data_IF_778432549130
#
_entry.id   IF_778432549130
#
_cell.length_a   1.000
_cell.length_b   1.000
_cell.length_c   1.000
_cell.angle_alpha   90.00
_cell.angle_beta   90.00
_cell.angle_gamma   90.00
#
_symmetry.space_group_name_H-M   'P 1'
#
loop_
_entity.id
_entity.type
_entity.pdbx_description
1 polymer ?
#
# COMPACT_ATOMS: atom_id res chain seq x y z
N UNK A 1 25.14 -19.28 -36.27
CA UNK A 1 25.42 -18.50 -34.79
C UNK A 1 26.26 -16.79 -34.95
N UNK A 2 25.92 -16.39 -35.01
CA UNK A 2 26.71 -14.77 -35.90
C UNK A 2 27.28 -14.30 -34.26
N UNK A 3 27.87 -13.27 -34.68
CA UNK A 3 28.66 -12.12 -33.65
C UNK A 3 28.03 -11.17 -33.66
N UNK A 4 27.00 -10.70 -32.57
CA UNK A 4 26.22 -9.27 -32.58
C UNK A 4 26.96 -8.26 -32.98
N UNK A 5 26.11 -7.25 -33.72
CA UNK A 5 26.54 -6.23 -34.26
C UNK A 5 27.28 -5.05 -33.38
N UNK A 6 26.54 -4.60 -32.55
CA UNK A 6 27.34 -3.98 -31.51
C UNK A 6 28.77 -4.18 -30.87
N UNK A 7 29.16 -5.47 -31.13
CA UNK A 7 30.49 -5.93 -30.50
C UNK A 7 31.49 -6.32 -31.47
N UNK A 8 31.59 -5.84 -32.75
CA UNK A 8 32.13 -6.30 -33.65
C UNK A 8 33.07 -5.04 -33.92
N UNK A 9 33.41 -3.83 -33.39
CA UNK A 9 34.27 -2.82 -33.05
C UNK A 9 35.07 -2.36 -32.26
N UNK A 10 34.78 -3.51 -30.90
CA UNK A 10 35.38 -3.33 -29.84
C UNK A 10 36.47 -4.23 -29.54
N UNK A 11 37.52 -4.93 -28.60
CA UNK A 11 38.51 -5.62 -28.44
C UNK A 11 37.93 -6.63 -28.53
N UNK A 12 38.38 -7.42 -29.74
CA UNK A 12 38.21 -9.08 -29.76
C UNK A 12 38.33 -10.07 -28.94
N UNK A 13 37.70 -11.00 -28.65
CA UNK A 13 38.21 -11.71 -27.99
C UNK A 13 39.11 -13.03 -28.57
N UNK A 14 39.29 -13.85 -28.42
CA UNK A 14 40.25 -15.02 -29.14
C UNK A 14 38.96 -15.54 -29.78
N UNK A 15 37.88 -16.51 -29.34
CA UNK A 15 36.76 -17.22 -30.14
C UNK A 15 36.48 -16.78 -31.12
N UNK A 16 36.26 -15.40 -30.61
CA UNK A 16 35.34 -14.12 -32.01
C UNK A 16 36.65 -13.84 -33.01
N UNK A 17 37.66 -14.17 -32.95
CA UNK A 17 39.11 -14.08 -34.13
C UNK A 17 38.87 -15.18 -34.57
N UNK A 18 38.99 -16.20 -34.18
CA UNK A 18 38.56 -17.56 -34.90
C UNK A 18 37.42 -17.43 -35.86
N UNK A 19 36.55 -17.12 -35.12
CA UNK A 19 34.93 -17.51 -35.87
C UNK A 19 35.15 -16.28 -37.06
N UNK A 20 35.73 -15.18 -37.20
CA UNK A 20 35.36 -14.22 -37.96
C UNK A 20 36.18 -14.90 -38.99
N UNK A 21 37.37 -16.06 -38.74
CA UNK A 21 37.81 -16.46 -39.77
C UNK A 21 37.61 -17.39 -40.43
N UNK A 22 36.55 -17.94 -39.77
CA UNK A 22 35.45 -19.20 -39.98
C UNK A 22 34.30 -18.72 -40.83
N UNK A 23 33.78 -17.77 -40.19
CA UNK A 23 32.37 -17.13 -41.26
C UNK A 23 32.59 -15.90 -41.76
N UNK A 24 32.25 -16.11 -43.21
CA UNK A 24 32.37 -14.88 -44.21
C UNK A 24 31.83 -13.57 -44.05
N UNK A 25 30.33 -13.56 -43.62
CA UNK A 25 29.59 -13.02 -43.25
C UNK A 25 30.24 -11.94 -42.06
N UNK A 26 30.62 -12.57 -40.55
CA UNK A 26 31.10 -12.01 -39.45
C UNK A 26 32.48 -11.16 -40.11
N UNK A 27 33.43 -12.03 -41.29
CA UNK A 27 34.18 -11.15 -41.79
C UNK A 27 34.37 -9.75 -42.83
N UNK A 28 32.86 -9.83 -43.46
CA UNK A 28 33.07 -8.47 -44.29
C UNK A 28 32.53 -7.49 -43.54
N UNK A 29 31.91 -8.00 -42.04
CA UNK A 29 31.22 -6.35 -41.36
C UNK A 29 32.06 -5.93 -40.44
N UNK A 30 33.19 -6.85 -40.00
CA UNK A 30 34.12 -6.52 -39.70
C UNK A 30 34.99 -5.57 -40.24
N UNK A 31 35.25 -6.14 -41.28
CA UNK A 31 36.27 -4.85 -42.43
C UNK A 31 35.31 -3.65 -42.78
N UNK A 32 33.96 -3.92 -42.65
CA UNK A 32 33.20 -2.73 -43.06
C UNK A 32 33.19 -1.71 -41.97
N UNK A 33 33.34 -1.92 -40.76
CA UNK A 33 33.63 -1.63 -39.48
C UNK A 33 35.18 -0.70 -39.19
N UNK A 34 35.83 -1.39 -39.52
CA UNK A 34 37.10 -1.28 -39.70
C UNK A 34 37.38 -0.05 -40.79
N UNK A 35 36.79 -0.12 -41.99
CA UNK A 35 37.16 0.97 -42.81
C UNK A 35 36.41 1.38 -42.24
N UNK A 36 35.22 1.98 -41.84
CA UNK A 36 34.46 3.29 -41.25
C UNK A 36 34.93 3.80 -40.02
N UNK A 37 35.38 3.17 -39.28
CA UNK A 37 36.23 3.69 -37.90
C UNK A 37 37.67 4.15 -38.45
N UNK A 38 38.44 3.67 -39.76
CA UNK A 38 39.32 4.29 -39.98
C UNK A 38 39.04 5.47 -40.85
N UNK A 39 38.03 5.55 -41.94
CA UNK A 39 37.54 6.94 -42.09
C UNK A 39 37.08 7.87 -40.97
N UNK A 40 36.97 7.94 -40.12
CA UNK A 40 36.13 8.44 -39.04
C UNK A 40 37.50 9.44 -38.18
N UNK A 41 38.72 8.23 -38.28
CA UNK A 41 39.65 8.92 -37.67
C UNK A 41 40.58 9.74 -38.77
N UNK A 42 40.22 9.55 -40.34
CA UNK A 42 41.48 10.50 -40.77
C UNK A 42 40.26 11.61 -41.45
N UNK A 43 39.13 11.77 -40.93
CA UNK A 43 38.38 13.08 -41.46
C UNK A 43 39.02 14.12 -40.73
N UNK A 44 39.59 15.17 -41.51
CA UNK A 44 39.97 16.44 -40.88
C UNK A 44 39.24 16.96 -39.40
N UNK A 45 39.44 16.97 -38.15
CA UNK A 45 38.32 17.72 -37.32
C UNK A 45 38.23 19.50 -37.74
N UNK A 46 37.11 19.87 -38.39
CA UNK A 46 36.51 20.55 -38.24
C UNK A 46 36.24 21.61 -36.76
N UNK A 47 37.49 22.18 -36.60
CA UNK A 47 37.02 23.05 -35.63
C UNK A 47 35.63 24.26 -35.61
N UNK A 48 34.79 24.38 -35.07
CA UNK A 48 32.99 25.45 -35.60
C UNK A 48 33.97 26.63 -34.91
N UNK A 49 33.41 27.70 -35.45
CA UNK A 49 33.76 29.02 -34.84
C UNK A 49 33.22 29.25 -34.39
N UNK A 50 34.46 30.44 -33.52
CA UNK A 50 34.46 30.61 -32.22
C UNK A 50 33.04 31.35 -32.04
N UNK A 51 32.06 32.11 -32.69
CA UNK A 51 30.65 32.68 -32.60
C UNK A 51 30.15 31.51 -32.15
N UNK A 52 30.02 30.40 -32.30
CA UNK A 52 29.17 29.13 -32.19
C UNK A 52 29.46 28.62 -30.45
N UNK A 53 30.63 28.72 -29.97
CA UNK A 53 31.02 28.31 -29.01
C UNK A 53 30.54 29.62 -27.80
N UNK A 54 30.68 30.56 -27.96
CA UNK A 54 30.51 31.97 -27.37
C UNK A 54 28.71 31.87 -27.25
N UNK A 55 27.72 31.21 -28.26
CA UNK A 55 26.43 31.59 -28.05
C UNK A 55 26.03 30.14 -27.35
N UNK A 56 26.95 29.20 -26.94
CA UNK A 56 27.30 28.06 -26.37
C UNK A 56 27.40 28.42 -24.80
N UNK A 57 28.70 29.05 -24.62
CA UNK A 57 28.70 29.37 -23.52
C UNK A 57 27.70 30.53 -22.90
N UNK A 58 27.11 31.42 -23.58
CA UNK A 58 26.24 31.90 -23.23
C UNK A 58 24.55 31.58 -22.86
N UNK A 59 24.47 30.31 -23.44
CA UNK A 59 23.03 29.22 -23.42
C UNK A 59 23.34 28.15 -22.42
N UNK A 60 24.49 27.41 -22.12
CA UNK A 60 24.47 27.17 -20.77
C UNK A 60 24.72 27.75 -19.35
N UNK A 61 24.46 29.04 -19.51
CA UNK A 61 24.42 30.06 -18.03
C UNK A 61 23.10 29.95 -18.23
N UNK A 62 21.88 30.30 -18.73
CA UNK A 62 20.76 30.15 -18.09
C UNK A 62 20.04 28.87 -17.89
N UNK A 63 20.82 29.32 -15.76
CA UNK A 63 19.93 28.56 -14.98
C UNK A 63 18.69 29.06 -14.71
N UNK A 64 17.86 28.18 -15.54
CA UNK A 64 16.47 28.39 -15.19
C UNK A 64 15.83 28.16 -14.04
N UNK A 65 16.24 29.47 -13.09
CA UNK A 65 15.48 29.19 -11.86
C UNK A 65 13.67 28.71 -12.44
N UNK A 66 13.59 27.82 -11.96
CA UNK A 66 12.16 27.28 -11.95
C UNK A 66 11.60 27.97 -10.71
N UNK A 67 11.19 29.39 -10.90
CA UNK A 67 10.31 30.13 -9.93
C UNK A 67 9.43 29.14 -9.64
N UNK A 68 9.27 28.01 -9.03
CA UNK A 68 8.20 27.55 -8.04
C UNK A 68 7.22 28.37 -7.52
N UNK A 69 6.35 28.57 -8.51
CA UNK A 69 5.16 29.47 -7.71
C UNK A 69 5.15 29.60 -6.36
N UNK A 70 5.32 30.23 -5.21
CA UNK A 70 5.15 30.39 -3.94
C UNK A 70 4.15 29.04 -3.64
N UNK A 71 2.13 29.31 -4.72
CA UNK A 71 1.00 28.71 -4.37
C UNK A 71 1.11 27.14 -4.46
N UNK A 72 2.50 26.79 -5.26
CA UNK A 72 2.53 25.42 -5.83
C UNK A 72 3.24 24.37 -4.40
N UNK A 73 3.90 25.24 -3.53
CA UNK A 73 4.15 24.81 -2.45
C UNK A 73 3.58 24.71 -1.24
N UNK A 74 2.55 25.83 -1.34
CA UNK A 74 1.56 25.76 -0.27
C UNK A 74 0.01 24.33 -0.74
N UNK A 75 0.42 24.31 -2.07
CA UNK A 75 -0.94 23.62 -2.59
C UNK A 75 -0.07 21.91 -2.18
N UNK A 76 0.90 22.17 -2.46
CA UNK A 76 1.81 20.87 -2.25
C UNK A 76 1.91 20.14 -0.53
N UNK A 77 1.47 20.77 0.39
CA UNK A 77 1.60 20.66 1.76
C UNK A 77 0.33 20.50 2.26
N UNK A 78 -0.86 21.71 1.52
CA UNK A 78 -2.17 21.23 1.97
C UNK A 78 -2.32 19.48 1.32
N UNK A 79 -1.96 19.27 0.12
CA UNK A 79 -2.63 18.13 -0.55
C UNK A 79 -1.98 17.15 0.66
N UNK A 80 -0.40 17.09 1.30
CA UNK A 80 0.34 16.01 1.67
C UNK A 80 -0.35 15.69 3.20
N UNK A 81 -1.02 16.63 3.61
CA UNK A 81 -1.57 17.08 4.89
C UNK A 81 -3.18 16.20 4.97
N UNK A 82 -3.93 16.35 3.42
CA UNK A 82 -4.69 16.40 3.60
C UNK A 82 -5.35 14.63 3.83
N UNK A 83 -4.22 14.49 2.63
CA UNK A 83 -3.93 12.85 2.61
C UNK A 83 -3.54 12.22 4.20
N UNK A 84 -2.71 12.46 4.97
CA UNK A 84 -2.71 11.98 6.37
C UNK A 84 -4.25 11.90 6.77
N UNK A 85 -4.53 13.21 6.69
CA UNK A 85 -5.89 13.44 7.81
C UNK A 85 -6.70 11.86 7.35
N UNK A 86 -7.15 12.01 6.08
CA UNK A 86 -7.87 11.03 5.05
C UNK A 86 -7.60 9.41 5.81
N UNK A 87 -6.01 9.25 5.46
CA UNK A 87 -5.45 7.62 6.24
C UNK A 87 -5.96 7.55 7.57
N UNK A 88 -5.83 8.67 8.69
CA UNK A 88 -6.32 8.51 10.13
C UNK A 88 -7.94 8.63 10.30
N UNK A 89 -8.28 9.20 9.37
CA UNK A 89 -9.70 8.71 9.30
C UNK A 89 -9.69 7.61 8.76
N UNK A 90 -9.84 7.36 7.91
CA UNK A 90 -10.34 5.81 7.66
C UNK A 90 -9.39 4.73 8.14
N UNK A 91 -8.32 4.82 9.21
CA UNK A 91 -7.81 3.74 9.84
C UNK A 91 -8.54 3.44 11.39
N UNK A 92 -9.20 4.42 11.85
CA UNK A 92 -10.22 5.12 12.65
C UNK A 92 -10.92 4.27 12.56
N UNK A 93 -12.01 4.80 11.74
CA UNK A 93 -13.34 4.13 11.31
C UNK A 93 -13.57 2.48 11.07
N UNK A 94 -12.03 2.09 10.18
CA UNK A 94 -12.00 0.24 10.08
C UNK A 94 -11.43 0.13 11.42
N UNK A 95 -10.96 0.57 12.59
CA UNK A 95 -10.54 0.40 14.04
C UNK A 95 -12.25 0.02 14.37
N UNK A 96 -12.90 0.90 14.24
CA UNK A 96 -14.44 1.05 14.93
C UNK A 96 -15.07 -0.24 14.40
N UNK A 97 -15.19 -0.79 13.26
CA UNK A 97 -15.92 -1.02 12.62
C UNK A 97 -15.52 -2.67 13.51
N UNK A 98 -14.31 -2.74 13.19
CA UNK A 98 -13.76 -4.54 13.32
C UNK A 98 -14.08 -4.40 15.05
N UNK A 99 -14.18 -3.40 16.14
CA UNK A 99 -14.26 -3.38 17.22
C UNK A 99 -16.62 -3.77 17.67
N UNK A 100 -16.68 -2.95 16.58
CA UNK A 100 -18.16 -3.56 16.55
C UNK A 100 -18.72 -5.11 16.23
N UNK A 101 -18.07 -5.32 15.42
CA UNK A 101 -18.28 -6.76 14.70
C UNK A 101 -17.80 -8.11 15.85
N UNK A 102 -16.42 -7.44 16.61
CA UNK A 102 -16.19 -8.48 17.94
C UNK A 102 -17.12 -8.69 18.81
N UNK A 103 -17.71 -7.38 19.16
CA UNK A 103 -18.81 -7.45 20.10
C UNK A 103 -19.94 -7.43 19.62
N UNK A 104 -20.04 -7.78 18.83
CA UNK A 104 -21.47 -8.65 17.81
C UNK A 104 -21.12 -10.36 17.81
N UNK A 105 -20.27 -10.36 17.50
CA UNK A 105 -20.31 -11.82 17.59
C UNK A 105 -20.12 -12.06 19.00
N UNK A 106 -19.69 -11.29 19.81
CA UNK A 106 -19.33 -11.89 21.51
C UNK A 106 -20.66 -12.19 21.77
N UNK A 107 -21.93 -11.02 21.51
CA UNK A 107 -23.15 -10.86 21.90
C UNK A 107 -24.12 -12.21 20.88
N UNK A 108 -23.63 -11.87 20.13
CA UNK A 108 -24.39 -14.00 19.24
C UNK A 108 -24.12 -14.96 19.86
N UNK A 109 -22.46 -14.94 20.40
CA UNK A 109 -22.69 -16.47 21.14
C UNK A 109 -23.04 -16.32 22.22
N UNK A 110 -23.34 -15.53 22.91
CA UNK A 110 -23.89 -15.81 24.20
C UNK A 110 -25.46 -15.75 24.29
N UNK A 111 -25.93 -15.06 23.11
CA UNK A 111 -27.62 -15.39 22.46
C UNK A 111 -27.80 -16.82 22.39
N UNK A 112 -26.90 -17.83 22.35
CA UNK A 112 -27.30 -18.78 21.70
C UNK A 112 -26.84 -19.68 22.97
N UNK A 113 -25.91 -19.52 24.00
CA UNK A 113 -25.86 -19.97 25.19
C UNK A 113 -27.69 -19.87 26.10
N UNK A 114 -27.94 -18.54 25.65
CA UNK A 114 -28.85 -18.51 25.98
C UNK A 114 -30.16 -19.09 26.03
N UNK A 115 -30.32 -19.46 24.71
CA UNK A 115 -31.87 -19.89 23.88
C UNK A 115 -31.63 -21.51 23.84
N UNK A 116 -30.13 -21.87 24.74
CA UNK A 116 -29.99 -23.65 24.79
C UNK A 116 -30.26 -23.84 26.49
N UNK A 117 -31.04 -22.72 27.65
CA UNK A 117 -31.29 -23.42 28.68
C UNK A 117 -32.80 -22.84 28.90
N UNK A 118 -33.70 -23.76 29.11
CA UNK A 118 -34.79 -23.89 28.83
C UNK A 118 -35.82 -23.17 30.24
N UNK A 119 -35.52 -22.83 30.97
CA UNK A 119 -36.48 -21.86 31.74
C UNK A 119 -35.19 -20.88 32.96
N UNK A 120 -35.34 -19.41 32.52
CA UNK A 120 -35.11 -18.36 33.42
C UNK A 120 -35.49 -18.10 34.59
N UNK A 121 -34.70 -18.10 35.91
CA UNK A 121 -34.69 -17.94 37.06
C UNK A 121 -35.37 -16.05 37.26
N UNK A 122 -35.75 -15.78 37.79
CA UNK A 122 -36.43 -14.51 38.82
C UNK A 122 -35.56 -13.58 38.56
N UNK A 123 -34.36 -14.09 38.77
CA UNK A 123 -32.99 -13.01 38.25
C UNK A 123 -32.49 -12.83 37.37
N UNK A 124 -32.30 -13.91 36.35
CA UNK A 124 -32.71 -13.79 35.08
C UNK A 124 -33.72 -13.11 34.48
N UNK A 125 -34.85 -13.52 34.56
CA UNK A 125 -35.56 -12.15 34.32
C UNK A 125 -35.48 -10.99 34.19
N UNK A 126 -35.10 -10.18 35.50
CA UNK A 126 -34.75 -9.18 35.59
C UNK A 126 -33.81 -8.73 34.79
N UNK A 127 -32.67 -9.06 34.60
CA UNK A 127 -31.54 -8.89 33.96
C UNK A 127 -31.86 -9.33 32.21
N UNK A 128 -32.92 -9.53 31.69
CA UNK A 128 -33.41 -9.83 30.34
C UNK A 128 -34.17 -8.68 30.35
N UNK A 129 -34.83 -8.11 31.05
CA UNK A 129 -35.96 -7.39 31.08
C UNK A 129 -35.01 -6.11 30.54
N UNK A 130 -33.59 -5.51 31.65
CA UNK A 130 -32.60 -4.52 31.43
C UNK A 130 -32.08 -4.86 30.12
N UNK A 131 -31.70 -5.89 29.45
CA UNK A 131 -30.98 -6.36 28.10
C UNK A 131 -32.32 -5.60 27.05
N UNK A 132 -33.53 -5.90 27.30
CA UNK A 132 -34.12 -5.56 26.58
C UNK A 132 -34.79 -3.71 26.62
N UNK A 133 -34.46 -3.20 27.91
CA UNK A 133 -34.32 -1.75 27.55
C UNK A 133 -33.03 -1.00 26.77
N UNK A 134 -32.02 -1.93 27.11
CA UNK A 134 -30.95 -1.68 26.66
C UNK A 134 -30.50 -2.01 24.95
N UNK A 135 -31.51 -2.93 24.09
CA UNK A 135 -32.11 -3.04 22.74
C UNK A 135 -32.95 -2.00 22.44
N UNK A 136 -33.95 -1.82 22.90
CA UNK A 136 -35.15 -0.03 22.78
C UNK A 136 -33.96 1.26 22.68
N UNK A 137 -32.86 1.31 23.34
CA UNK A 137 -31.53 2.80 23.15
C UNK A 137 -30.87 2.13 21.83
N UNK A 138 -30.59 1.29 21.98
CA UNK A 138 -29.77 0.78 20.51
C UNK A 138 -30.18 1.05 19.48
N UNK A 139 -31.85 1.44 19.07
CA UNK A 139 -32.67 1.40 18.06
C UNK A 139 -32.17 3.33 17.72
N UNK A 140 -31.97 3.60 18.53
CA UNK A 140 -32.20 5.65 18.45
C UNK A 140 -30.67 5.88 18.29
N UNK A 141 -30.08 5.21 18.99
CA UNK A 141 -28.60 5.57 19.37
C UNK A 141 -27.78 5.91 17.94
N UNK A 142 -26.83 6.94 18.21
CA UNK A 142 -25.49 7.10 17.65
C UNK A 142 -24.61 5.76 17.29
N UNK A 143 -23.58 5.73 16.49
CA UNK A 143 -22.31 4.88 16.24
C UNK A 143 -21.61 4.87 17.45
N UNK A 144 -20.80 6.27 18.14
CA UNK A 144 -20.33 5.67 18.99
C UNK A 144 -21.42 5.37 20.97
N UNK A 145 -22.43 6.14 20.60
CA UNK A 145 -23.38 5.40 21.51
C UNK A 145 -23.35 3.98 21.90
N UNK A 146 -23.55 3.25 20.51
CA UNK A 146 -23.81 1.93 20.18
C UNK A 146 -22.68 0.94 20.67
N UNK A 147 -21.70 1.37 20.77
CA UNK A 147 -20.80 0.91 21.11
C UNK A 147 -20.59 0.85 22.40
N UNK A 148 -20.90 1.91 23.41
CA UNK A 148 -21.03 2.04 24.86
C UNK A 148 -22.50 0.54 25.28
N UNK A 149 -23.21 1.04 24.29
CA UNK A 149 -24.48 0.11 24.52
C UNK A 149 -24.63 -1.30 24.48
N UNK A 150 -23.62 -1.65 23.29
CA UNK A 150 -23.21 -2.58 23.18
C UNK A 150 -22.55 -3.68 24.37
N UNK A 151 -21.46 -2.66 24.76
CA UNK A 151 -20.50 -3.78 25.51
C UNK A 151 -21.28 -3.74 27.21
N UNK A 152 -22.30 -2.66 27.53
CA UNK A 152 -23.13 -2.56 28.56
C UNK A 152 -23.98 -3.74 28.92
N UNK A 153 -24.97 -4.32 27.42
CA UNK A 153 -25.31 -5.03 27.18
C UNK A 153 -24.80 -6.68 27.45
N UNK A 154 -23.35 -6.67 26.54
CA UNK A 154 -22.71 -7.88 26.73
C UNK A 154 -22.38 -8.47 28.75
N UNK A 155 -22.28 -6.99 29.01
CA UNK A 155 -22.00 -7.26 30.91
C UNK A 155 -23.33 -7.65 31.13
N UNK A 156 -24.04 -7.30 31.26
CA UNK A 156 -25.43 -7.86 31.96
C UNK A 156 -25.66 -9.34 30.91
N UNK A 157 -25.38 -10.11 30.00
CA UNK A 157 -25.59 -10.87 29.16
C UNK A 157 -24.44 -11.71 30.07
N UNK A 158 -23.23 -11.28 29.73
CA UNK A 158 -22.40 -12.18 31.06
C UNK A 158 -22.74 -12.69 32.06
N UNK A 159 -23.02 -11.37 32.77
CA UNK A 159 -24.07 -11.80 34.14
C UNK A 159 -24.75 -12.92 34.36
N UNK A 160 -25.77 -13.20 33.52
CA UNK A 160 -26.74 -13.84 33.28
C UNK A 160 -25.89 -15.49 32.63
N UNK A 161 -25.39 -15.38 31.97
CA UNK A 161 -24.79 -17.11 31.88
C UNK A 161 -23.60 -17.25 33.10
N UNK A 162 -22.80 -16.50 33.65
CA UNK A 162 -22.69 -16.14 35.21
C UNK A 162 -23.38 -16.97 36.18
N UNK A 163 -23.87 -16.38 36.00
CA UNK A 163 -25.49 -17.15 37.25
C UNK A 163 -25.72 -18.61 36.64
N UNK A 164 -25.92 -18.47 35.42
CA UNK A 164 -25.91 -19.61 35.01
C UNK A 164 -25.20 -21.18 35.15
N UNK A 165 -24.15 -20.90 34.74
CA UNK A 165 -22.99 -21.98 35.70
C UNK A 165 -22.88 -22.03 37.07
N UNK A 166 -22.79 -20.94 37.59
CA UNK A 166 -23.51 -21.25 38.91
C UNK A 166 -24.58 -21.76 39.36
N UNK A 167 -25.63 -22.22 39.13
CA UNK A 167 -26.51 -22.93 39.65
C UNK A 167 -26.35 -24.67 38.97
N UNK A 168 -25.78 -24.45 37.68
CA UNK A 168 -25.28 -26.06 37.02
C UNK A 168 -24.24 -27.00 38.42
N UNK A 169 -23.23 -25.89 38.65
CA UNK A 169 -22.19 -26.74 40.01
C UNK A 169 -23.19 -27.05 41.15
N UNK A 170 -24.15 -26.55 41.70
CA UNK A 170 -24.53 -26.94 43.13
C UNK A 170 -25.18 -28.07 43.10
N UNK A 171 -25.95 -28.43 41.68
CA UNK A 171 -26.40 -29.98 41.80
C UNK A 171 -26.00 -31.10 40.85
N UNK A 172 -23.83 -30.95 40.62
CA UNK A 172 -23.52 -31.86 40.66
C UNK A 172 -23.23 -33.02 41.60
N UNK A 173 -23.28 -33.06 42.36
CA UNK A 173 -23.06 -34.39 43.25
C UNK A 173 -24.22 -35.48 42.94
#
# INVERSE_FOLDING_TARGET
MHICENRLGKNLNDIERVHIAQCQECAYQHQLMTDLNNNVNTMELIEPPVAVWEKLARSSVVKRKKRVRKWVFFAAVAASTSFISFTWLMFNNYQLQNQLELVLQVNQSLELQLTLNKMPTFKQAQLITLVREIEYRLHGATTVEKLALLKERQQLVSKIVNLQKGNSNVYSI
#
